data_IF_418886811624
#
_entry.id   IF_418886811624
#
_cell.length_a   1.000
_cell.length_b   1.000
_cell.length_c   1.000
_cell.angle_alpha   90.00
_cell.angle_beta   90.00
_cell.angle_gamma   90.00
#
_symmetry.space_group_name_H-M   'P 1'
#
loop_
_entity.id
_entity.type
_entity.pdbx_description
1 polymer ?
#
# COMPACT_ATOMS: atom_id res chain seq x y z
N UNK A 1 -3.56 -26.83 -0.02
CA UNK A 1 -4.70 -25.59 1.54
C UNK A 1 -3.90 -24.39 1.35
N UNK A 2 -4.89 -22.89 1.86
CA UNK A 2 -4.09 -22.01 2.16
C UNK A 2 -4.91 -21.01 3.26
N UNK A 3 -3.89 -20.19 3.51
CA UNK A 3 -4.37 -19.18 4.54
C UNK A 3 -4.28 -17.97 3.72
N UNK A 4 -5.58 -17.10 3.83
CA UNK A 4 -5.66 -15.29 3.30
C UNK A 4 -5.49 -14.70 4.64
N UNK A 5 -4.74 -13.70 4.52
CA UNK A 5 -4.28 -12.70 5.12
C UNK A 5 -5.25 -10.92 4.90
N UNK A 6 -5.71 -10.39 5.39
CA UNK A 6 -6.07 -9.06 5.00
C UNK A 6 -4.56 -8.69 5.58
N UNK A 7 -4.56 -6.84 5.14
CA UNK A 7 -3.26 -6.36 4.99
C UNK A 7 -2.47 -6.51 6.61
N UNK A 8 -1.22 -6.69 6.32
CA UNK A 8 -0.49 -7.07 7.89
C UNK A 8 0.47 -5.76 7.91
N UNK A 9 0.50 -5.24 6.73
CA UNK A 9 1.50 -3.68 6.94
C UNK A 9 1.20 -2.60 7.89
N UNK A 10 2.11 -2.05 8.56
CA UNK A 10 1.95 -0.67 8.99
C UNK A 10 0.93 0.21 9.12
N UNK A 11 -0.23 0.78 9.38
CA UNK A 11 -1.20 1.24 9.39
C UNK A 11 -1.14 1.70 10.59
N UNK A 12 -2.43 3.09 10.71
CA UNK A 12 -3.57 3.71 11.69
C UNK A 12 -4.58 2.50 12.41
N UNK A 13 -4.96 2.25 11.21
CA UNK A 13 -6.40 1.64 11.26
C UNK A 13 -6.05 0.57 11.75
N UNK A 14 -7.28 -0.06 12.08
CA UNK A 14 -7.57 -1.93 12.32
C UNK A 14 -7.59 -2.65 11.19
N UNK A 15 -8.03 -1.95 10.54
CA UNK A 15 -8.52 -2.57 8.79
C UNK A 15 -7.10 -2.77 7.75
N UNK A 16 -5.69 -2.06 8.55
CA UNK A 16 -4.68 -1.82 7.32
C UNK A 16 -4.78 -1.19 6.16
N UNK A 17 -5.82 -0.78 5.38
CA UNK A 17 -5.98 -0.38 3.79
C UNK A 17 -5.40 1.15 3.66
N UNK A 18 -4.65 1.52 4.80
CA UNK A 18 -4.37 2.74 4.53
C UNK A 18 -3.02 2.77 5.55
N UNK A 19 -2.04 1.58 4.40
CA UNK A 19 -0.85 1.13 4.72
C UNK A 19 0.30 2.66 4.78
N UNK A 20 1.14 3.15 5.91
CA UNK A 20 2.00 3.91 6.12
C UNK A 20 3.39 3.56 5.71
N UNK A 21 3.72 2.14 5.63
CA UNK A 21 4.90 1.43 5.34
C UNK A 21 4.55 0.16 4.64
N UNK A 22 4.89 -0.14 4.02
CA UNK A 22 4.62 -1.38 3.16
C UNK A 22 5.80 -2.93 3.14
N UNK A 23 6.36 -1.60 4.33
CA UNK A 23 7.82 -2.79 4.26
C UNK A 23 7.67 -3.75 6.00
N UNK A 24 6.91 -2.97 6.52
CA UNK A 24 7.14 -3.10 7.97
C UNK A 24 5.35 -3.89 8.30
N UNK A 25 5.66 -4.89 9.07
CA UNK A 25 4.70 -5.68 9.61
C UNK A 25 4.07 -4.50 11.08
N UNK A 26 2.50 -4.12 11.01
CA UNK A 26 2.38 -3.78 11.65
C UNK A 26 2.58 -4.25 12.99
N UNK A 27 2.43 -3.26 14.18
CA UNK A 27 3.44 -3.44 15.35
C UNK A 27 2.80 -4.38 16.20
N UNK A 28 1.25 -3.50 15.82
CA UNK A 28 -0.11 -4.39 16.91
C UNK A 28 -0.07 -5.67 16.45
N UNK A 29 0.34 -6.10 15.02
CA UNK A 29 0.27 -7.91 15.28
C UNK A 29 1.43 -8.67 15.59
N UNK A 30 2.59 -7.93 15.46
CA UNK A 30 4.16 -8.66 15.87
C UNK A 30 5.24 -7.90 14.83
N UNK A 31 5.88 -8.67 14.75
CA UNK A 31 7.19 -8.63 14.36
C UNK A 31 7.45 -8.89 12.44
N UNK A 32 8.44 -8.83 12.04
CA UNK A 32 8.95 -9.86 11.05
C UNK A 32 9.07 -10.85 11.06
N UNK A 33 9.29 -11.47 12.52
CA UNK A 33 10.26 -12.50 13.14
C UNK A 33 9.09 -13.36 13.07
N UNK A 34 8.04 -12.58 13.83
CA UNK A 34 6.54 -13.52 14.19
C UNK A 34 5.80 -13.83 12.66
N UNK A 35 6.46 -12.93 11.91
CA UNK A 35 5.57 -13.16 10.54
C UNK A 35 6.60 -14.87 9.83
N UNK A 36 7.59 -14.58 10.02
CA UNK A 36 8.63 -15.70 9.44
C UNK A 36 8.21 -17.34 10.57
N UNK A 37 7.77 -16.92 11.71
CA UNK A 37 7.49 -18.36 12.13
C UNK A 37 6.56 -18.65 12.22
N UNK A 38 5.20 -17.76 11.37
CA UNK A 38 3.63 -18.25 10.82
C UNK A 38 4.36 -18.68 9.74
N UNK A 39 4.66 -18.66 8.50
CA UNK A 39 5.20 -19.03 7.20
C UNK A 39 5.94 -20.17 7.57
N UNK A 40 6.81 -20.94 8.40
CA UNK A 40 7.83 -21.56 8.79
C UNK A 40 6.57 -22.74 9.50
N UNK A 41 5.35 -22.82 9.93
CA UNK A 41 4.32 -22.94 10.30
C UNK A 41 3.34 -23.58 9.76
N UNK A 42 3.29 -22.84 8.69
CA UNK A 42 1.98 -23.05 7.72
C UNK A 42 2.86 -23.80 6.79
N UNK A 43 3.91 -23.61 6.49
CA UNK A 43 4.83 -24.35 5.30
C UNK A 43 4.62 -25.99 5.83
N UNK A 44 5.52 -25.87 6.73
CA UNK A 44 5.58 -27.37 7.54
C UNK A 44 3.61 -28.41 7.55
N UNK A 45 3.31 -27.68 7.26
CA UNK A 45 1.88 -28.22 7.55
C UNK A 45 0.90 -28.37 6.27
N UNK A 46 2.06 -28.03 5.00
CA UNK A 46 1.41 -27.77 3.19
C UNK A 46 1.10 -26.85 3.51
N UNK A 47 0.76 -25.94 3.87
CA UNK A 47 -0.33 -24.80 4.10
C UNK A 47 0.38 -23.50 3.18
N UNK A 48 -0.23 -22.98 2.16
CA UNK A 48 0.52 -21.64 1.21
C UNK A 48 -0.21 -20.18 2.19
N UNK A 49 0.19 -19.11 1.77
CA UNK A 49 0.15 -17.83 2.96
C UNK A 49 0.32 -17.03 1.76
N UNK A 50 -1.63 -16.58 1.89
CA UNK A 50 -1.54 -15.38 0.77
C UNK A 50 -1.65 -13.90 1.62
N UNK A 51 -1.04 -12.54 1.06
CA UNK A 51 -1.06 -11.70 1.40
C UNK A 51 -2.30 -10.57 0.69
N UNK A 52 -2.45 -9.55 1.43
CA UNK A 52 -3.04 -8.66 1.22
C UNK A 52 -2.52 -7.68 -0.01
N UNK A 53 -2.57 -7.02 -1.19
CA UNK A 53 -1.85 -5.73 -1.66
C UNK A 53 -2.86 -4.66 -2.33
N UNK A 54 -2.66 -4.02 -0.88
CA UNK A 54 -3.18 -2.70 -1.38
C UNK A 54 -2.60 -1.26 -2.37
N UNK A 55 -2.17 -1.73 -3.35
CA UNK A 55 -1.43 -0.93 -4.19
C UNK A 55 -2.11 -0.04 -5.34
N UNK A 56 -3.42 0.10 -5.08
CA UNK A 56 -4.57 1.67 -5.86
C UNK A 56 -3.98 2.71 -4.74
N UNK A 57 -3.86 2.50 -3.55
CA UNK A 57 -4.18 3.59 -2.32
C UNK A 57 -3.07 3.96 -1.65
N UNK A 58 -2.59 4.61 -0.59
CA UNK A 58 -1.68 4.24 0.85
C UNK A 58 -2.61 5.20 1.73
N UNK A 59 -2.20 5.13 2.99
CA UNK A 59 -2.56 5.86 4.01
C UNK A 59 -2.33 7.35 4.15
N UNK A 60 -2.45 8.51 4.06
CA UNK A 60 -2.08 9.91 4.60
C UNK A 60 -0.70 10.27 5.17
N UNK A 61 -0.33 8.82 6.19
CA UNK A 61 1.03 8.67 6.61
C UNK A 61 1.89 7.82 6.06
N UNK A 62 1.57 7.78 5.11
CA UNK A 62 2.74 7.22 3.69
C UNK A 62 3.50 8.38 3.42
N UNK A 63 5.17 7.61 3.71
CA UNK A 63 6.38 9.09 3.87
C UNK A 63 6.42 9.87 2.41
N UNK A 64 5.76 9.50 1.72
CA UNK A 64 5.92 10.36 0.27
C UNK A 64 4.53 11.20 -0.02
N UNK A 65 3.58 10.82 1.04
CA UNK A 65 2.30 11.73 0.68
C UNK A 65 2.56 12.97 2.01
N UNK A 66 2.70 12.06 3.05
CA UNK A 66 3.26 12.72 4.07
C UNK A 66 4.67 14.15 3.63
N UNK A 67 5.54 13.92 3.09
CA UNK A 67 6.10 14.64 2.36
C UNK A 67 5.45 15.91 1.32
N UNK A 68 4.72 15.48 0.74
CA UNK A 68 3.73 16.41 0.07
C UNK A 68 2.77 17.41 0.66
N UNK A 69 2.64 16.67 1.66
CA UNK A 69 1.58 17.50 2.63
C UNK A 69 2.18 18.81 3.18
N UNK A 70 3.68 18.48 3.69
CA UNK A 70 4.71 19.17 4.22
C UNK A 70 5.00 20.31 3.30
N UNK A 71 5.81 20.00 2.08
CA UNK A 71 6.29 20.42 0.86
C UNK A 71 5.45 20.81 -0.08
N UNK A 72 4.17 20.36 -0.50
CA UNK A 72 3.26 20.96 -1.22
C UNK A 72 4.43 20.80 -2.79
N UNK A 73 4.15 21.71 -3.76
CA UNK A 73 4.87 21.91 -5.31
C UNK A 73 6.44 21.65 -5.03
N UNK A 74 7.01 21.75 -3.54
CA UNK A 74 8.53 21.26 -3.48
C UNK A 74 8.76 19.82 -3.40
N UNK A 75 8.24 19.05 -3.08
CA UNK A 75 7.85 17.69 -3.03
C UNK A 75 8.88 16.78 -3.89
N UNK A 76 8.99 15.88 -3.83
CA UNK A 76 10.21 15.12 -4.99
C UNK A 76 9.02 14.39 -5.18
N UNK A 77 7.70 13.91 -4.44
CA UNK A 77 6.71 12.54 -4.38
C UNK A 77 5.97 13.58 -5.13
N UNK A 78 6.02 14.49 -5.67
CA UNK A 78 4.67 15.41 -6.38
C UNK A 78 3.93 14.44 -7.20
N UNK A 79 4.68 13.97 -7.73
CA UNK A 79 3.86 12.75 -9.20
C UNK A 79 3.81 11.59 -9.03
N UNK A 80 3.94 11.21 -7.32
CA UNK A 80 3.44 9.94 -6.64
C UNK A 80 1.92 9.72 -6.61
N UNK A 81 1.10 11.16 -6.94
CA UNK A 81 0.05 10.62 -6.56
C UNK A 81 -0.62 11.76 -8.15
N UNK A 82 -1.87 11.71 -8.04
CA UNK A 82 -2.94 12.51 -8.54
C UNK A 82 -3.11 13.92 -8.43
N UNK A 83 -2.55 14.97 -8.21
CA UNK A 83 -2.69 16.10 -7.28
C UNK A 83 -3.28 16.99 -8.33
N UNK A 84 -4.68 18.11 -7.74
CA UNK A 84 -4.99 18.78 -8.65
C UNK A 84 -4.68 20.09 -8.72
N UNK A 85 -4.67 20.37 -7.18
CA UNK A 85 -4.14 21.73 -6.40
C UNK A 85 -3.62 21.35 -5.47
N UNK A 86 -2.78 22.86 -5.01
CA UNK A 86 -2.01 23.00 -3.78
C UNK A 86 -3.27 24.36 -2.89
N UNK A 87 -2.94 23.85 -1.88
CA UNK A 87 -2.02 23.07 -0.54
C UNK A 87 -3.31 21.91 -0.52
N UNK A 88 -2.81 20.74 0.00
CA UNK A 88 -3.58 19.53 0.21
C UNK A 88 -4.20 19.84 1.35
N UNK A 89 -5.49 19.28 1.69
CA UNK A 89 -6.17 18.95 2.60
C UNK A 89 -6.51 17.31 2.88
N UNK A 90 -5.72 16.84 3.64
CA UNK A 90 -5.91 15.30 4.27
C UNK A 90 -6.67 15.40 5.76
N UNK A 91 -7.25 16.30 6.07
CA UNK A 91 -7.23 16.49 7.55
C UNK A 91 -8.57 17.02 7.57
N UNK A 92 -8.95 17.81 7.00
CA UNK A 92 -10.46 18.42 7.67
C UNK A 92 -11.69 17.92 7.30
N UNK A 93 -12.93 17.38 7.56
CA UNK A 93 -14.00 17.14 7.81
C UNK A 93 -14.39 17.30 5.64
N UNK A 94 -14.84 15.78 5.51
CA UNK A 94 -15.32 15.83 3.92
C UNK A 94 -14.79 15.06 3.05
N UNK A 95 -14.82 15.32 1.68
CA UNK A 95 -13.97 15.11 0.36
C UNK A 95 -12.78 15.23 -0.03
N UNK A 96 -12.32 14.54 -0.24
CA UNK A 96 -10.51 14.81 -1.22
C UNK A 96 -11.14 15.76 -2.27
N UNK A 97 -11.25 16.78 -2.60
CA UNK A 97 -10.90 17.85 -3.57
C UNK A 97 -9.62 18.38 -4.75
N UNK A 98 -8.45 18.18 -3.66
CA UNK A 98 -7.21 18.89 -4.06
C UNK A 98 -6.29 17.49 -4.65
N UNK A 99 -6.88 16.24 -4.85
CA UNK A 99 -6.37 15.10 -5.05
C UNK A 99 -7.09 14.41 -5.12
N UNK A 100 -6.86 13.22 -6.01
CA UNK A 100 -7.42 12.31 -6.08
C UNK A 100 -7.20 10.81 -5.04
N UNK A 101 -8.08 10.68 -4.80
CA UNK A 101 -8.31 9.52 -3.07
C UNK A 101 -9.27 8.20 -3.69
N UNK A 102 -8.92 7.60 -3.38
CA UNK A 102 -9.95 6.33 -3.40
C UNK A 102 -11.28 6.36 -3.00
N UNK A 103 -12.40 6.46 -3.59
CA UNK A 103 -13.87 7.30 -3.28
C UNK A 103 -13.79 8.18 -2.77
N UNK A 104 -12.91 9.38 -2.92
CA UNK A 104 -12.74 10.48 -2.55
C UNK A 104 -12.33 10.85 -0.84
N UNK A 105 -11.83 9.38 -0.04
CA UNK A 105 -11.69 9.23 1.21
C UNK A 105 -10.24 9.99 1.65
N UNK A 106 -10.33 11.43 1.98
CA UNK A 106 -9.11 12.05 2.58
C UNK A 106 -7.97 10.97 2.92
N UNK A 107 -7.86 10.26 3.71
CA UNK A 107 -7.48 9.09 4.58
C UNK A 107 -6.72 8.40 3.16
N UNK A 108 -7.32 7.89 2.05
CA UNK A 108 -6.87 7.18 0.90
C UNK A 108 -6.42 7.88 -0.23
N UNK A 109 -5.54 8.80 -0.31
CA UNK A 109 -4.57 9.31 -1.77
C UNK A 109 -4.10 8.10 -2.23
N UNK A 110 -4.29 8.28 -3.85
CA UNK A 110 -4.51 7.25 -4.87
C UNK A 110 -3.48 7.25 -5.36
N UNK A 111 -2.31 6.55 -5.64
CA UNK A 111 -0.93 6.19 -5.97
C UNK A 111 -1.44 6.39 -7.67
N UNK A 112 -0.17 6.93 -8.12
CA UNK A 112 0.24 7.54 -9.88
C UNK A 112 0.90 5.87 -9.99
N UNK A 113 0.18 5.16 -10.95
CA UNK A 113 0.53 3.90 -11.47
C UNK A 113 1.49 3.78 -12.80
N UNK A 114 0.81 5.42 -13.56
CA UNK A 114 1.67 5.59 -14.79
C UNK A 114 3.28 6.05 -14.32
N UNK A 115 3.66 6.39 -12.78
CA UNK A 115 4.86 7.09 -12.66
C UNK A 115 5.97 5.91 -12.44
N UNK A 116 7.05 5.71 -13.10
CA UNK A 116 7.69 4.91 -13.59
C UNK A 116 8.50 4.33 -11.66
N UNK A 117 8.46 5.65 -10.44
CA UNK A 117 9.13 5.20 -9.57
C UNK A 117 7.81 4.68 -8.77
N UNK A 118 6.78 5.03 -8.88
CA UNK A 118 5.42 4.41 -8.19
C UNK A 118 5.26 3.05 -8.54
N UNK A 119 5.71 2.68 -9.48
CA UNK A 119 5.75 1.17 -10.22
C UNK A 119 6.39 0.42 -9.31
N UNK A 120 7.85 0.79 -9.85
CA UNK A 120 8.64 0.16 -9.14
C UNK A 120 8.84 0.11 -7.46
N UNK A 121 8.44 1.01 -6.84
CA UNK A 121 8.50 1.00 -5.35
C UNK A 121 7.12 -0.44 -4.98
N UNK A 122 6.21 -0.34 -5.61
CA UNK A 122 5.20 -1.46 -6.01
C UNK A 122 5.37 -2.53 -5.66
N UNK A 123 6.40 -2.68 -7.20
CA UNK A 123 7.04 -4.24 -7.79
C UNK A 123 7.94 -4.57 -6.52
N UNK A 124 8.99 -3.75 -6.20
CA UNK A 124 10.12 -4.15 -5.10
C UNK A 124 9.46 -4.44 -3.70
N UNK A 125 8.16 -3.91 -3.21
CA UNK A 125 7.29 -4.30 -2.35
C UNK A 125 6.82 -5.70 -2.79
N UNK A 126 6.01 -5.56 -3.67
CA UNK A 126 5.59 -6.93 -4.34
C UNK A 126 6.35 -8.55 -4.25
N UNK A 127 7.50 -8.01 -4.28
CA UNK A 127 9.30 -8.51 -4.48
C UNK A 127 9.58 -9.07 -3.33
N UNK A 128 9.58 -8.23 -2.58
CA UNK A 128 10.40 -8.04 -0.66
C UNK A 128 9.68 -9.53 0.10
N UNK A 129 8.43 -9.27 0.19
CA UNK A 129 7.61 -10.33 0.44
C UNK A 129 7.25 -11.43 0.05
N UNK A 130 7.77 -11.49 -1.09
CA UNK A 130 7.45 -13.49 -1.98
C UNK A 130 8.67 -13.76 -1.38
N UNK A 131 10.17 -12.75 -1.30
CA UNK A 131 11.19 -13.35 -0.71
C UNK A 131 11.47 -13.90 0.37
N UNK A 132 10.33 -13.08 1.20
CA UNK A 132 10.14 -13.58 2.64
C UNK A 132 9.71 -15.23 2.79
N UNK A 133 8.91 -15.02 1.98
CA UNK A 133 8.39 -16.78 1.95
C UNK A 133 6.79 -16.18 2.06
N UNK A 134 6.25 -15.38 1.38
CA UNK A 134 4.92 -15.59 0.87
C UNK A 134 4.64 -16.01 -0.32
N UNK A 135 3.49 -16.92 -0.25
CA UNK A 135 3.02 -17.67 -1.28
C UNK A 135 2.32 -17.15 -2.32
N UNK A 136 1.83 -16.17 -2.30
CA UNK A 136 0.88 -14.94 -3.59
C UNK A 136 0.41 -13.81 -2.55
N UNK A 137 -0.48 -12.92 -3.77
CA UNK A 137 -1.15 -12.12 -3.40
C UNK A 137 -2.42 -11.93 -3.82
N UNK A 138 -3.24 -11.22 -2.87
CA UNK A 138 -4.60 -10.93 -3.23
C UNK A 138 -4.54 -9.43 -3.60
N UNK A 139 -5.08 -9.04 -4.56
CA UNK A 139 -5.34 -7.59 -5.45
C UNK A 139 -5.69 -6.74 -4.44
N UNK A 140 -5.76 -6.07 -3.91
CA UNK A 140 -6.73 -4.99 -3.35
C UNK A 140 -7.19 -3.76 -4.07
N UNK A 141 -8.53 -4.50 -4.55
CA UNK A 141 -9.74 -3.14 -5.61
C UNK A 141 -9.11 -3.02 -7.00
N UNK A 142 -8.17 -4.03 -7.78
CA UNK A 142 -7.27 -3.98 -8.52
C UNK A 142 -8.10 -3.28 -10.14
N UNK A 143 -9.66 -3.71 -10.18
CA UNK A 143 -10.66 -2.76 -11.07
C UNK A 143 -10.29 -1.12 -11.46
N UNK A 144 -9.77 -0.78 -9.80
CA UNK A 144 -9.59 0.71 -10.11
C UNK A 144 -8.44 1.36 -10.73
N UNK A 145 -6.98 0.30 -10.35
CA UNK A 145 -5.49 0.95 -11.29
C UNK A 145 -6.05 0.40 -12.79
N UNK A 146 -6.42 1.50 -13.33
CA UNK A 146 -6.84 1.96 -14.89
C UNK A 146 -5.44 1.87 -15.59
N UNK A 147 -4.76 0.49 -15.40
CA UNK A 147 -3.67 0.36 -16.13
C UNK A 147 -3.22 -1.15 -16.52
N UNK A 148 -3.60 -1.88 -17.62
CA UNK A 148 -3.28 -2.92 -17.55
C UNK A 148 -2.04 -3.16 -18.07
N UNK A 149 -1.12 -2.37 -18.47
CA UNK A 149 0.48 -2.36 -18.28
C UNK A 149 1.13 -2.70 -16.77
N UNK A 150 0.92 -1.70 -15.73
CA UNK A 150 1.02 -2.26 -14.69
C UNK A 150 0.55 -3.83 -14.15
N UNK A 151 -0.81 -4.02 -14.43
CA UNK A 151 -0.53 -5.89 -14.37
C UNK A 151 0.28 -6.98 -14.82
N UNK A 152 0.45 -6.44 -16.12
CA UNK A 152 1.33 -7.19 -16.99
C UNK A 152 2.42 -7.45 -16.79
N UNK A 153 3.23 -5.88 -15.43
CA UNK A 153 4.43 -6.10 -15.22
C UNK A 153 4.42 -6.90 -14.06
N UNK A 154 3.60 -6.68 -13.37
CA UNK A 154 3.58 -7.38 -11.76
C UNK A 154 3.26 -8.99 -11.48
#
# INVERSE_FOLDING_TARGET
TALYLTPIFQAPSTHRYNTTDYYKIDPKLGSLDDFRALLDAAHRNNMRVVLDGVFNHCGRGFFAFSDLLENGENSPYKDWFHIQRFPLDAYTPGEAENYLAWWKFKSLPKFNTKNPQVRQYILDVARYWIEQGADGWRLDVPNEIDDDAFWEEF
#
